data_IF_664405877072
#
_entry.id   IF_664405877072
#
_cell.length_a   1.000
_cell.length_b   1.000
_cell.length_c   1.000
_cell.angle_alpha   90.00
_cell.angle_beta   90.00
_cell.angle_gamma   90.00
#
_symmetry.space_group_name_H-M   'P 1'
#
loop_
_entity.id
_entity.type
_entity.pdbx_description
1 polymer ?
#
# COMPACT_ATOMS: atom_id res chain seq x y z
N UNK A 1 -9.45 -5.50 7.86
CA UNK A 1 -8.99 -6.29 9.05
C UNK A 1 -7.80 -6.76 9.14
N UNK A 2 -7.43 -7.12 10.65
CA UNK A 2 -6.16 -6.86 11.62
C UNK A 2 -6.30 -8.17 11.99
N UNK A 3 -4.47 -8.25 11.41
CA UNK A 3 -4.25 -9.45 11.34
C UNK A 3 -2.94 -9.74 12.52
N UNK A 4 -2.90 -10.01 13.88
CA UNK A 4 -1.84 -9.23 14.66
C UNK A 4 -0.96 -10.61 14.45
N UNK A 5 0.46 -9.93 14.76
CA UNK A 5 1.83 -11.34 14.69
C UNK A 5 1.54 -11.97 13.65
N UNK A 6 0.94 -11.69 12.38
CA UNK A 6 0.95 -12.86 11.24
C UNK A 6 2.39 -12.95 10.69
N UNK A 7 3.65 -12.11 11.17
CA UNK A 7 4.52 -12.29 10.74
C UNK A 7 5.98 -12.34 11.88
N UNK A 8 6.25 -13.14 12.06
CA UNK A 8 7.31 -13.74 12.85
C UNK A 8 8.34 -12.37 12.94
N UNK A 9 9.37 -12.27 13.81
CA UNK A 9 10.57 -11.55 14.40
C UNK A 9 11.63 -12.14 13.32
N UNK A 10 11.16 -13.61 13.34
CA UNK A 10 12.81 -14.47 12.16
C UNK A 10 12.33 -13.47 10.34
N UNK A 11 11.41 -13.71 10.14
CA UNK A 11 10.24 -13.12 8.83
C UNK A 11 11.13 -11.49 8.68
N UNK A 12 10.83 -10.85 10.03
CA UNK A 12 11.45 -9.14 9.72
C UNK A 12 12.79 -9.06 9.32
N UNK A 13 13.41 -9.90 10.18
CA UNK A 13 14.81 -9.21 9.91
C UNK A 13 15.29 -9.36 8.56
N UNK A 14 15.35 -10.13 7.81
CA UNK A 14 15.56 -10.09 6.69
C UNK A 14 15.23 -8.82 5.65
N UNK A 15 13.37 -8.78 5.71
CA UNK A 15 12.69 -7.66 5.43
C UNK A 15 12.94 -6.47 5.69
N UNK A 16 13.24 -6.44 6.88
CA UNK A 16 13.40 -5.14 7.43
C UNK A 16 15.33 -4.69 7.22
N UNK A 17 16.06 -5.36 6.93
CA UNK A 17 17.19 -5.26 6.32
C UNK A 17 17.38 -4.75 4.41
N UNK A 18 16.67 -5.45 3.81
CA UNK A 18 16.44 -4.58 2.07
C UNK A 18 15.70 -3.18 2.31
N UNK A 19 14.35 -3.74 3.34
CA UNK A 19 13.54 -2.49 3.20
C UNK A 19 14.85 -1.17 3.67
N UNK A 20 15.29 -1.54 4.43
CA UNK A 20 16.22 -0.75 5.11
C UNK A 20 17.43 0.14 4.09
N UNK A 21 18.16 -0.87 3.21
CA UNK A 21 18.55 -0.57 1.64
C UNK A 21 18.12 0.35 1.01
N UNK A 22 16.68 -0.52 0.50
CA UNK A 22 15.72 0.47 -0.48
C UNK A 22 15.56 1.84 0.27
N UNK A 23 15.74 2.44 1.23
CA UNK A 23 14.98 4.03 1.75
C UNK A 23 16.57 4.19 2.05
N UNK A 24 17.22 3.96 2.33
CA UNK A 24 18.39 4.94 2.08
C UNK A 24 18.79 5.41 0.77
N UNK A 25 19.12 3.80 -0.19
CA UNK A 25 19.09 4.81 -1.43
C UNK A 25 17.86 5.44 -2.01
N UNK A 26 16.80 5.29 -1.92
CA UNK A 26 15.49 5.91 -1.92
C UNK A 26 15.85 7.95 -1.40
N UNK A 27 15.89 7.43 0.02
CA UNK A 27 16.04 9.26 0.96
C UNK A 27 17.64 10.16 -0.21
N UNK A 28 18.57 9.13 -0.95
CA UNK A 28 19.69 10.09 -1.49
C UNK A 28 19.03 10.55 -2.77
N UNK A 29 18.02 9.56 -3.63
CA UNK A 29 17.34 9.87 -5.16
C UNK A 29 16.50 10.98 -4.91
N UNK A 30 15.52 10.63 -3.72
CA UNK A 30 14.44 11.68 -3.82
C UNK A 30 14.15 12.77 -2.25
N UNK A 31 15.74 13.28 -2.10
CA UNK A 31 15.89 13.62 -0.98
C UNK A 31 14.87 15.24 -0.71
N UNK A 32 14.98 15.82 -2.64
CA UNK A 32 13.82 16.95 -2.33
C UNK A 32 12.87 16.55 -2.02
N UNK A 33 12.04 15.42 -2.40
CA UNK A 33 10.63 15.14 -1.97
C UNK A 33 10.30 14.66 -1.19
N UNK A 34 11.37 14.11 -0.21
CA UNK A 34 11.38 14.08 1.40
C UNK A 34 11.28 15.38 2.13
N UNK A 35 12.36 16.44 1.73
CA UNK A 35 12.32 17.72 2.32
C UNK A 35 10.74 18.47 2.26
N UNK A 36 10.36 18.23 1.00
CA UNK A 36 8.92 18.57 0.72
C UNK A 36 8.00 18.06 1.51
N UNK A 37 8.11 16.92 2.40
CA UNK A 37 7.15 16.30 3.16
C UNK A 37 6.74 14.60 2.59
N UNK A 38 7.50 14.20 1.50
CA UNK A 38 7.33 12.68 1.29
C UNK A 38 7.13 11.86 2.35
N UNK A 39 5.99 10.88 2.62
CA UNK A 39 5.63 10.04 3.85
C UNK A 39 5.74 8.41 3.35
N UNK A 40 6.18 8.38 1.95
CA UNK A 40 5.82 6.83 1.20
C UNK A 40 7.02 7.17 0.17
N UNK A 41 6.91 5.92 -0.22
CA UNK A 41 8.04 5.61 -1.39
C UNK A 41 7.37 4.34 -2.07
N UNK A 42 7.39 4.38 -3.41
CA UNK A 42 6.40 3.38 -4.14
C UNK A 42 7.32 2.55 -5.26
N UNK A 43 6.65 1.38 -5.88
CA UNK A 43 7.59 0.58 -6.62
C UNK A 43 8.94 -0.43 -6.30
N UNK A 44 8.92 -0.46 -4.92
CA UNK A 44 10.06 -1.03 -4.48
C UNK A 44 10.68 -2.38 -4.84
N UNK A 45 9.75 -3.43 -5.82
CA UNK A 45 10.44 -4.28 -6.77
C UNK A 45 10.89 -3.69 -7.84
N UNK A 46 10.97 -2.67 -8.24
CA UNK A 46 11.94 -2.04 -9.34
C UNK A 46 13.25 -2.30 -9.26
N UNK A 47 14.02 -2.70 -10.75
CA UNK A 47 15.08 -2.79 -10.63
C UNK A 47 16.34 -1.53 -10.47
N UNK A 48 15.28 -0.40 -10.24
CA UNK A 48 15.95 0.74 -9.94
C UNK A 48 17.35 1.13 -8.70
N UNK A 49 15.94 0.53 -7.53
CA UNK A 49 16.73 0.89 -6.49
C UNK A 49 17.06 -0.62 -5.53
N UNK A 50 16.87 -1.94 -5.95
CA UNK A 50 17.32 -3.26 -5.42
C UNK A 50 17.94 -3.85 -6.67
N UNK A 51 18.65 -4.62 -5.72
CA UNK A 51 19.88 -5.75 -6.68
C UNK A 51 18.65 -7.08 -6.59
N UNK A 52 18.86 -8.18 -7.17
CA UNK A 52 18.11 -9.24 -8.17
C UNK A 52 18.04 -9.95 -6.22
N UNK A 53 19.09 -10.63 -5.87
CA UNK A 53 18.64 -10.93 -3.92
C UNK A 53 17.27 -10.35 -2.86
N UNK A 54 17.76 -8.97 -3.21
CA UNK A 54 16.81 -7.80 -2.85
C UNK A 54 15.49 -8.48 -3.13
N UNK A 55 15.44 -8.21 -4.46
CA UNK A 55 14.01 -8.69 -5.04
C UNK A 55 13.57 -9.92 -4.45
N UNK A 56 14.05 -10.46 -4.95
CA UNK A 56 14.23 -12.04 -3.98
C UNK A 56 13.48 -12.11 -3.14
N UNK A 57 13.73 -11.42 -2.19
CA UNK A 57 13.30 -11.38 -0.96
C UNK A 57 11.98 -10.88 -0.40
N UNK A 58 11.47 -9.76 -1.30
CA UNK A 58 10.65 -9.17 -1.45
C UNK A 58 9.34 -9.82 -1.94
N UNK A 59 9.75 -10.54 -3.53
CA UNK A 59 8.71 -11.74 -4.39
C UNK A 59 8.53 -12.84 -3.36
N UNK A 60 9.34 -13.23 -2.60
CA UNK A 60 9.50 -14.49 -1.21
C UNK A 60 8.01 -13.83 -0.25
N UNK A 61 8.25 -12.72 -0.06
CA UNK A 61 6.92 -12.44 0.83
C UNK A 61 6.26 -12.29 0.50
N UNK A 62 5.96 -11.54 -1.02
CA UNK A 62 4.23 -10.72 -1.55
C UNK A 62 3.83 -12.31 -2.17
N UNK A 63 4.60 -13.41 -2.45
CA UNK A 63 3.89 -14.62 -3.29
C UNK A 63 4.24 -15.54 -1.72
N UNK A 64 4.25 -15.21 -0.60
CA UNK A 64 4.42 -15.91 0.65
C UNK A 64 2.86 -16.54 0.96
N UNK A 65 2.83 -17.82 1.65
CA UNK A 65 1.74 -18.84 1.97
C UNK A 65 0.32 -17.69 2.43
N UNK A 66 0.90 -17.31 3.61
CA UNK A 66 -0.10 -16.27 4.80
C UNK A 66 -0.35 -15.30 3.86
N UNK A 67 0.17 -14.81 2.81
CA UNK A 67 -0.27 -13.78 2.19
C UNK A 67 -1.40 -14.44 1.20
N UNK A 68 -1.17 -15.12 0.31
CA UNK A 68 -2.00 -15.81 -0.05
C UNK A 68 -3.45 -16.31 -0.23
N UNK A 69 -3.20 -16.85 1.56
CA UNK A 69 -4.39 -17.07 2.75
C UNK A 69 -5.36 -15.57 3.00
N UNK A 70 -4.62 -14.75 3.02
CA UNK A 70 -5.15 -13.64 3.42
C UNK A 70 -5.98 -13.23 2.31
N UNK A 71 -5.47 -12.80 0.79
CA UNK A 71 -5.84 -12.44 -0.30
C UNK A 71 -7.18 -13.01 -1.00
N UNK A 72 -6.95 -14.66 -0.60
CA UNK A 72 -8.04 -16.06 -0.75
C UNK A 72 -9.25 -15.47 -0.15
N UNK A 73 -9.27 -14.76 1.21
CA UNK A 73 -10.32 -14.26 1.88
C UNK A 73 -10.69 -12.93 1.43
N UNK A 74 -10.13 -12.36 0.61
CA UNK A 74 -10.90 -10.91 0.38
C UNK A 74 -11.04 -10.72 -1.02
N UNK A 75 -10.46 -11.39 -1.94
CA UNK A 75 -10.87 -11.24 -3.35
C UNK A 75 -11.32 -12.78 -3.60
N UNK A 76 -12.80 -12.80 -4.43
CA UNK A 76 -13.62 -14.09 -5.06
C UNK A 76 -12.90 -14.29 -6.23
N UNK A 77 -12.50 -13.45 -7.07
CA UNK A 77 -11.94 -14.09 -8.11
C UNK A 77 -10.57 -14.15 -8.55
N UNK A 78 -9.64 -13.66 -7.25
CA UNK A 78 -8.53 -13.71 -7.14
C UNK A 78 -7.78 -12.67 -7.65
N UNK A 79 -6.78 -12.15 -6.72
CA UNK A 79 -6.16 -10.77 -6.96
C UNK A 79 -5.10 -10.75 -8.30
N UNK A 80 -4.61 -9.74 -8.82
CA UNK A 80 -3.16 -9.39 -9.37
C UNK A 80 -2.80 -8.35 -8.25
N UNK A 81 -1.26 -8.77 -8.59
CA UNK A 81 -0.49 -7.90 -8.01
C UNK A 81 -0.22 -6.05 -8.87
N UNK A 82 0.13 -5.15 -7.59
CA UNK A 82 -0.35 -3.91 -8.59
C UNK A 82 1.17 -3.24 -8.20
N UNK A 83 1.51 -2.93 -7.31
CA UNK A 83 2.73 -2.10 -6.42
C UNK A 83 3.20 -2.73 -5.26
N UNK A 84 4.20 -2.30 -4.91
CA UNK A 84 4.72 -1.61 -2.95
C UNK A 84 4.99 -0.33 -2.90
N UNK A 85 4.91 -0.07 -1.85
CA UNK A 85 5.30 1.36 -0.83
C UNK A 85 6.30 0.70 0.51
N UNK A 86 6.45 1.62 0.41
CA UNK A 86 6.85 1.97 2.23
C UNK A 86 6.46 3.24 2.80
N UNK A 87 6.09 2.84 4.04
CA UNK A 87 5.82 4.53 4.26
C UNK A 87 6.67 4.33 5.42
N UNK A 88 7.07 5.52 6.12
CA UNK A 88 7.84 6.12 6.92
C UNK A 88 8.06 7.81 7.30
N UNK A 89 7.73 8.30 8.50
CA UNK A 89 7.44 9.49 9.22
C UNK A 89 8.05 10.99 7.97
N UNK A 90 7.59 11.91 7.90
CA UNK A 90 7.74 12.82 7.43
C UNK A 90 9.65 13.28 7.93
N UNK A 91 9.64 14.28 7.25
CA UNK A 91 11.11 14.95 7.51
C UNK A 91 10.91 15.91 8.61
N UNK A 92 10.34 16.53 8.50
CA UNK A 92 9.32 17.90 9.25
C UNK A 92 8.21 17.22 10.56
N UNK A 93 8.99 17.00 11.72
CA UNK A 93 7.97 16.35 12.96
C UNK A 93 6.68 17.28 13.15
N UNK A 94 6.42 18.43 12.57
CA UNK A 94 5.17 19.14 12.60
C UNK A 94 4.54 19.16 11.36
N UNK A 95 5.05 18.18 10.56
CA UNK A 95 3.63 17.49 9.29
C UNK A 95 2.68 17.03 9.56
N UNK A 96 1.48 17.95 9.76
CA UNK A 96 0.22 17.20 9.88
C UNK A 96 0.03 15.97 8.78
N UNK A 97 -0.91 14.68 9.46
CA UNK A 97 -1.41 13.92 8.68
C UNK A 97 -2.53 14.40 8.24
N UNK A 98 -3.01 13.34 6.80
CA UNK A 98 -4.07 13.92 6.31
C UNK A 98 -5.33 12.76 5.89
N UNK A 99 -6.70 12.82 6.09
CA UNK A 99 -7.39 12.34 5.45
C UNK A 99 -7.83 12.35 3.80
N UNK A 100 -7.42 10.86 3.55
CA UNK A 100 -7.76 10.84 1.68
C UNK A 100 -8.26 9.77 1.42
N UNK A 101 -8.46 9.43 0.30
CA UNK A 101 -9.05 8.04 -0.29
C UNK A 101 -8.04 7.94 -1.43
N UNK A 102 -7.45 6.98 -1.88
CA UNK A 102 -6.28 6.87 -2.71
C UNK A 102 -6.45 7.48 -4.13
N UNK A 103 -8.11 7.13 -4.15
CA UNK A 103 -8.63 7.64 -5.90
C UNK A 103 -8.63 8.95 -6.05
N UNK A 104 -8.39 9.86 -4.80
CA UNK A 104 -8.22 11.04 -5.01
C UNK A 104 -6.83 11.38 -6.17
N UNK A 105 -5.92 10.63 -5.97
CA UNK A 105 -4.65 10.74 -6.80
C UNK A 105 -4.45 10.15 -7.82
N UNK A 106 -5.57 9.76 -8.94
CA UNK A 106 -5.80 9.65 -10.18
C UNK A 106 -6.20 10.14 -11.15
N UNK A 107 -6.74 11.48 -10.83
CA UNK A 107 -6.40 12.51 -11.29
C UNK A 107 -7.52 13.31 -12.05
N UNK A 108 -8.37 11.66 -11.67
CA UNK A 108 -10.22 11.56 -12.00
C UNK A 108 -10.67 12.64 -11.43
N UNK A 109 -11.99 13.41 -12.51
CA UNK A 109 -13.24 14.51 -11.54
C UNK A 109 -14.03 13.83 -10.12
N UNK A 110 -14.09 14.74 -9.68
CA UNK A 110 -14.48 14.60 -8.06
C UNK A 110 -15.93 12.80 -8.47
N UNK A 111 -17.05 13.59 -9.36
CA UNK A 111 -18.17 13.04 -9.86
C UNK A 111 -17.32 11.30 -10.64
N UNK A 112 -16.60 11.53 -11.03
CA UNK A 112 -16.10 9.93 -11.79
C UNK A 112 -15.21 9.66 -10.16
N UNK A 113 -14.95 9.94 -9.57
CA UNK A 113 -13.98 9.27 -8.41
C UNK A 113 -15.50 8.69 -7.32
N UNK A 114 -16.32 9.26 -7.28
CA UNK A 114 -17.75 9.09 -6.88
C UNK A 114 -18.36 7.63 -7.37
N UNK A 115 -18.59 7.58 -8.72
CA UNK A 115 -18.79 7.12 -9.69
C UNK A 115 -17.71 5.43 -9.82
N UNK A 116 -16.80 5.89 -9.61
CA UNK A 116 -15.71 4.22 -9.77
C UNK A 116 -15.64 3.78 -7.89
N UNK A 117 -16.19 4.67 -6.85
CA UNK A 117 -15.81 3.87 -5.72
C UNK A 117 -16.31 2.57 -5.51
N UNK A 118 -17.20 2.16 -6.54
CA UNK A 118 -17.52 0.73 -6.02
C UNK A 118 -17.25 -0.30 -7.12
N UNK A 119 -16.41 0.19 -8.10
CA UNK A 119 -15.34 -0.30 -9.27
C UNK A 119 -13.85 -0.67 -8.98
N UNK A 120 -13.51 0.24 -8.25
CA UNK A 120 -11.88 -0.07 -7.92
C UNK A 120 -11.44 -0.29 -7.04
N UNK A 121 -11.36 -1.75 -7.08
CA UNK A 121 -11.14 -2.45 -5.99
C UNK A 121 -9.83 -2.71 -5.82
N UNK A 122 -8.82 -1.56 -5.43
CA UNK A 122 -7.42 -2.01 -5.18
C UNK A 122 -7.15 -2.15 -3.46
N UNK A 123 -6.67 -2.94 -2.79
CA UNK A 123 -6.25 -3.89 -1.27
C UNK A 123 -4.58 -3.58 -1.04
N UNK A 124 -4.60 -2.93 0.21
CA UNK A 124 -3.55 -2.82 0.68
C UNK A 124 -3.55 -3.55 1.25
N UNK A 125 -2.72 -4.39 2.05
CA UNK A 125 -1.84 -5.32 2.80
C UNK A 125 -0.60 -4.77 3.42
N UNK A 126 -0.42 -3.85 4.74
CA UNK A 126 0.17 -3.23 5.02
C UNK A 126 0.68 -3.93 5.99
N UNK A 127 2.29 -4.27 6.11
CA UNK A 127 2.99 -5.27 7.08
C UNK A 127 4.19 -3.61 7.86
N UNK A 128 3.74 -3.95 9.30
CA UNK A 128 4.17 -3.26 10.27
C UNK A 128 5.60 -3.97 10.43
N UNK A 129 6.63 -3.01 10.32
CA UNK A 129 8.01 -3.90 10.61
C UNK A 129 8.63 -3.41 12.06
N UNK A 130 8.07 -2.09 12.20
CA UNK A 130 8.15 -1.70 14.11
C UNK A 130 6.74 -1.57 14.36
N UNK A 131 6.52 -1.26 15.90
CA UNK A 131 5.71 -1.23 16.17
C UNK A 131 5.38 0.64 16.09
N UNK A 132 4.16 1.01 15.39
CA UNK A 132 3.87 2.16 15.23
C UNK A 132 2.02 2.82 15.81
N UNK A 133 2.09 4.23 15.49
CA UNK A 133 0.64 4.34 15.90
C UNK A 133 -0.44 3.88 14.66
N UNK A 134 0.08 3.38 13.62
CA UNK A 134 -0.56 2.50 12.59
C UNK A 134 -1.53 3.75 11.57
N UNK A 135 -2.92 3.63 11.82
CA UNK A 135 -3.79 4.38 11.07
C UNK A 135 -4.65 4.66 11.77
N UNK A 136 -5.74 5.99 10.72
CA UNK A 136 -6.87 5.83 12.14
C UNK A 136 -7.46 6.02 10.01
N UNK A 137 -8.48 4.96 9.65
CA UNK A 137 -10.14 4.81 9.42
C UNK A 137 -11.24 5.02 9.28
N UNK A 138 -12.34 5.63 8.66
CA UNK A 138 -13.60 5.47 8.63
C UNK A 138 -14.20 3.93 8.44
N UNK A 139 -14.58 2.95 8.87
CA UNK A 139 -15.24 2.16 8.81
C UNK A 139 -15.95 2.15 7.72
N UNK A 140 -16.46 1.12 6.98
CA UNK A 140 -17.57 0.94 6.00
C UNK A 140 -17.57 2.72 4.88
N UNK A 141 -16.46 3.23 5.24
CA UNK A 141 -16.61 4.04 3.93
C UNK A 141 -15.90 3.58 2.14
N UNK A 142 -15.43 2.69 2.42
CA UNK A 142 -15.49 1.93 1.16
C UNK A 142 -16.68 1.92 0.35
N UNK A 143 -17.69 1.54 0.90
CA UNK A 143 -18.92 1.28 0.28
C UNK A 143 -19.80 2.08 0.30
N UNK A 144 -19.16 3.62 0.20
CA UNK A 144 -20.54 4.81 0.33
C UNK A 144 -19.44 5.83 -0.24
N UNK A 145 -20.08 6.95 -0.51
CA UNK A 145 -18.87 7.80 -0.76
C UNK A 145 -19.26 9.11 0.59
N UNK A 146 -18.57 10.43 1.07
CA UNK A 146 -18.00 11.17 1.81
C UNK A 146 -19.29 11.50 2.93
N UNK A 147 -19.99 11.46 3.55
CA UNK A 147 -20.77 12.52 4.28
C UNK A 147 -20.51 13.89 4.09
N UNK A 148 -21.45 14.86 4.62
CA UNK A 148 -20.45 16.33 5.12
C UNK A 148 -19.69 16.62 5.05
N UNK A 149 -19.53 16.05 6.17
CA UNK A 149 -17.88 16.22 7.60
C UNK A 149 -16.85 15.88 6.48
N UNK A 150 -17.03 14.77 6.62
CA UNK A 150 -16.08 13.68 5.74
C UNK A 150 -15.72 14.86 4.76
N UNK A 151 -16.31 14.89 3.97
CA UNK A 151 -15.99 15.76 2.46
C UNK A 151 -15.29 17.28 2.86
N UNK A 152 -15.61 18.02 4.16
CA UNK A 152 -15.22 18.70 4.08
C UNK A 152 -13.98 18.92 4.99
N UNK A 153 -13.61 17.88 5.79
CA UNK A 153 -12.08 17.55 6.29
C UNK A 153 -11.31 16.96 4.75
N UNK A 154 -11.83 15.82 4.26
CA UNK A 154 -11.00 15.22 3.07
C UNK A 154 -10.31 16.65 2.11
N UNK A 155 -10.94 17.52 1.79
CA UNK A 155 -11.04 17.91 0.60
C UNK A 155 -10.93 19.91 1.09
N UNK A 156 -10.87 19.76 2.78
CA UNK A 156 -9.93 21.31 3.14
C UNK A 156 -11.08 22.55 3.33
N UNK A 157 -12.42 22.03 3.05
CA UNK A 157 -13.70 23.31 3.02
C UNK A 157 -14.10 23.52 4.50
N UNK A 158 -13.31 24.68 4.91
CA UNK A 158 -13.82 25.25 5.91
C UNK A 158 -13.12 24.65 7.13
N UNK A 159 -12.52 23.31 7.15
CA UNK A 159 -11.96 22.43 7.89
C UNK A 159 -10.64 21.86 7.12
N UNK A 160 -9.32 21.46 8.15
CA UNK A 160 -8.36 21.17 7.89
C UNK A 160 -8.68 19.86 7.82
N UNK A 161 -7.34 19.63 6.39
CA UNK A 161 -7.77 18.13 5.90
C UNK A 161 -6.69 17.01 6.97
N UNK A 162 -6.30 17.51 8.82
CA UNK A 162 -5.97 16.90 9.66
C UNK A 162 -7.09 16.92 10.61
N UNK A 163 -8.14 17.75 10.55
CA UNK A 163 -9.24 17.82 12.02
C UNK A 163 -9.49 16.29 11.61
N UNK A 164 -10.24 15.85 13.10
CA UNK A 164 -10.09 14.70 13.41
C UNK A 164 -12.21 14.45 12.82
N UNK A 165 -12.39 13.51 12.61
CA UNK A 165 -13.84 12.70 12.01
C UNK A 165 -14.65 12.05 13.09
N UNK A 166 -15.63 12.43 13.41
CA UNK A 166 -16.79 11.44 14.21
C UNK A 166 -16.87 10.20 14.36
N UNK A 167 -16.54 9.91 12.98
CA UNK A 167 -16.40 8.23 12.66
C UNK A 167 -15.20 7.46 12.72
N UNK A 168 -13.87 8.28 12.87
CA UNK A 168 -12.70 7.75 13.00
C UNK A 168 -12.67 6.22 14.04
N UNK A 169 -11.46 5.65 13.82
CA UNK A 169 -10.98 4.92 14.44
C UNK A 169 -9.19 4.22 14.29
N UNK A 170 -9.29 4.68 14.85
CA UNK A 170 -7.44 4.33 14.96
C UNK A 170 -7.34 2.57 15.01
N UNK A 171 -5.96 2.26 14.41
CA UNK A 171 -5.75 0.75 14.40
C UNK A 171 -4.05 1.10 14.80
N UNK A 172 -3.81 1.26 16.35
CA UNK A 172 -2.64 0.86 16.38
C UNK A 172 -1.52 -0.37 15.90
N UNK A 173 -0.38 -0.59 15.26
CA UNK A 173 0.39 -2.03 14.54
C UNK A 173 1.54 -1.85 15.76
N UNK A 174 1.71 -3.71 16.06
CA UNK A 174 2.78 -3.80 16.60
C UNK A 174 3.68 -4.66 15.40
N UNK A 175 4.43 -4.98 15.47
CA UNK A 175 5.91 -5.44 14.61
C UNK A 175 5.43 -6.87 14.30
N UNK A 176 5.24 -6.89 13.07
CA UNK A 176 4.70 -8.55 12.44
C UNK A 176 3.13 -8.41 12.10
N UNK A 177 2.51 -7.00 12.68
CA UNK A 177 0.96 -6.94 12.35
C UNK A 177 0.65 -6.72 10.85
N UNK A 178 -0.54 -7.44 10.18
CA UNK A 178 -0.51 -6.72 8.81
C UNK A 178 -1.82 -6.18 8.81
N UNK A 179 -2.13 -4.85 8.80
CA UNK A 179 -3.47 -4.23 8.38
C UNK A 179 -3.79 -4.62 7.10
N UNK A 180 -5.10 -4.95 6.60
CA UNK A 180 -5.79 -5.21 5.83
C UNK A 180 -6.68 -4.32 5.13
N UNK A 181 -6.84 -3.10 3.97
CA UNK A 181 -8.35 -2.12 4.42
C UNK A 181 -7.70 -1.63 2.35
N UNK A 182 -9.12 -1.12 2.01
CA UNK A 182 -9.32 -1.06 0.98
C UNK A 182 -9.08 0.44 0.04
N UNK A 183 -8.15 0.98 -0.33
CA UNK A 183 -7.62 1.82 -1.27
C UNK A 183 -8.59 3.16 -0.87
N UNK A 184 -9.57 2.45 -1.26
CA UNK A 184 -11.38 3.62 -1.34
C UNK A 184 -11.40 3.60 0.10
N UNK A 185 -10.97 3.03 1.41
CA UNK A 185 -11.36 3.41 2.66
C UNK A 185 -11.00 5.43 2.65
N UNK A 186 -11.87 5.73 3.58
CA UNK A 186 -11.42 6.96 4.02
C UNK A 186 -10.15 6.67 5.12
N UNK A 187 -8.91 7.29 5.34
CA UNK A 187 -8.35 6.72 5.77
C UNK A 187 -7.10 8.07 6.22
N UNK A 188 -6.00 7.78 7.25
CA UNK A 188 -4.74 8.63 7.36
C UNK A 188 -3.87 7.68 7.89
N UNK A 189 -2.49 8.32 7.67
CA UNK A 189 -1.31 7.24 8.42
C UNK A 189 -1.08 7.94 10.03
N UNK A 190 -1.34 7.44 10.66
CA UNK A 190 -0.71 8.19 11.97
C UNK A 190 1.00 8.54 11.97
N UNK A 191 1.63 9.43 12.43
CA UNK A 191 3.18 9.50 12.28
C UNK A 191 3.52 9.46 13.85
N UNK A 192 4.70 8.64 13.93
CA UNK A 192 5.63 8.86 15.12
C UNK A 192 6.13 7.23 15.25
N UNK A 193 6.81 7.28 16.48
CA UNK A 193 7.33 5.80 16.40
C UNK A 193 8.33 5.38 15.33
N UNK A 194 9.20 6.09 15.05
CA UNK A 194 9.72 6.01 13.40
C UNK A 194 9.26 4.82 12.76
N UNK A 195 8.13 5.12 12.71
CA UNK A 195 7.26 4.30 11.42
C UNK A 195 7.81 3.69 10.50
N UNK A 196 7.82 2.55 10.10
CA UNK A 196 8.36 1.84 8.46
C UNK A 196 7.53 0.61 8.49
N UNK A 197 7.28 0.81 7.17
CA UNK A 197 5.65 -0.15 7.79
C UNK A 197 5.83 -0.73 5.45
N UNK A 198 6.00 -1.65 5.27
CA UNK A 198 5.74 -2.52 4.03
C UNK A 198 4.28 -2.72 2.94
N UNK A 199 3.87 -2.27 2.41
CA UNK A 199 2.72 -2.20 1.84
C UNK A 199 2.62 -2.76 0.73
N UNK A 200 1.49 -3.60 0.31
CA UNK A 200 1.36 -4.63 -0.76
C UNK A 200 0.16 -3.90 -1.77
N UNK A 201 -0.05 -3.66 -2.72
CA UNK A 201 -1.16 -3.30 -3.38
C UNK A 201 -1.29 -4.79 -3.98
N UNK A 202 -2.61 -5.17 -3.86
CA UNK A 202 -3.18 -5.65 -5.01
C UNK A 202 -4.83 -5.39 -5.44
N UNK A 203 -4.77 -6.16 -6.66
CA UNK A 203 -6.78 -4.92 -7.43
C UNK A 203 -7.05 -6.17 -7.70
N UNK A 204 -8.15 -6.24 -8.49
CA UNK A 204 -8.62 -6.77 -9.40
C UNK A 204 -8.05 -6.97 -11.04
N UNK A 205 -8.12 -8.07 -11.42
CA UNK A 205 -7.15 -8.58 -12.49
C UNK A 205 -7.69 -7.75 -13.60
N UNK A 206 -8.02 -6.66 -13.95
CA UNK A 206 -8.57 -5.71 -14.97
C UNK A 206 -7.41 -4.66 -15.73
N UNK A 207 -7.89 -4.45 -16.94
CA UNK A 207 -6.66 -3.41 -17.41
C UNK A 207 -7.07 -1.93 -17.06
N UNK A 208 -7.83 -1.35 -16.42
CA UNK A 208 -7.88 -0.07 -15.98
C UNK A 208 -7.48 0.10 -14.65
N UNK A 209 -7.60 -1.21 -13.52
CA UNK A 209 -6.48 -0.70 -12.80
C UNK A 209 -4.53 -1.16 -13.00
N UNK A 210 -4.50 -2.45 -13.52
CA UNK A 210 -2.96 -3.28 -13.71
C UNK A 210 -2.15 -1.78 -15.23
N UNK A 211 -3.07 -0.72 -15.48
CA UNK A 211 -2.53 0.04 -16.34
C UNK A 211 -1.05 1.01 -15.47
N UNK A 212 -1.68 0.62 -14.05
CA UNK A 212 -0.77 1.51 -13.11
C UNK A 212 0.70 0.19 -12.55
N UNK A 213 0.29 -0.87 -12.91
CA UNK A 213 1.59 -1.97 -13.10
C UNK A 213 2.62 -1.79 -13.87
N UNK A 214 3.96 -1.83 -13.59
CA UNK A 214 4.85 -1.54 -13.88
C UNK A 214 5.82 -3.20 -14.39
N UNK A 215 5.40 -3.27 -15.53
CA UNK A 215 6.81 -4.68 -15.86
C UNK A 215 7.92 -4.95 -14.89
N UNK A 216 8.75 -3.62 -14.74
CA UNK A 216 9.86 -3.81 -14.12
C UNK A 216 9.91 -4.32 -12.69
N UNK A 217 8.57 -4.18 -12.38
CA UNK A 217 8.22 -4.26 -11.09
C UNK A 217 8.15 -5.54 -10.07
N UNK A 218 7.56 -6.92 -11.97
CA UNK A 218 7.45 -7.59 -11.64
C UNK A 218 8.49 -8.87 -11.64
N UNK A 219 8.84 -9.97 -11.19
CA UNK A 219 9.63 -11.45 -10.89
C UNK A 219 9.95 -11.94 -12.43
N UNK A 220 11.30 -12.22 -12.40
CA UNK A 220 11.35 -12.78 -13.81
C UNK A 220 11.47 -14.29 -13.38
N UNK A 221 11.13 -15.54 -14.75
CA UNK A 221 10.62 -16.62 -14.71
C UNK A 221 11.70 -17.23 -13.70
N UNK A 222 12.96 -16.90 -13.60
CA UNK A 222 14.45 -17.37 -13.01
C UNK A 222 13.52 -16.87 -11.17
N UNK A 223 12.83 -15.43 -10.71
CA UNK A 223 12.36 -15.25 -9.24
C UNK A 223 11.53 -16.01 -8.80
N UNK A 224 10.35 -16.77 -10.10
CA UNK A 224 9.37 -17.25 -9.61
C UNK A 224 9.28 -18.62 -9.26
N UNK A 225 10.62 -19.19 -9.90
CA UNK A 225 10.39 -20.49 -8.95
C UNK A 225 11.16 -20.70 -7.41
N UNK A 226 11.77 -19.82 -7.16
CA UNK A 226 11.52 -19.02 -5.37
C UNK A 226 9.97 -19.02 -4.86
N UNK A 227 9.33 -19.03 -5.76
CA UNK A 227 8.27 -18.20 -4.80
C UNK A 227 6.91 -18.78 -4.84
N UNK A 228 6.71 -19.60 -3.49
CA UNK A 228 5.33 -20.08 -2.94
C UNK A 228 4.29 -20.80 -3.76
N UNK A 229 3.70 -19.28 -4.03
CA UNK A 229 2.46 -18.43 -4.52
C UNK A 229 2.81 -17.31 -5.52
N UNK A 230 3.09 -18.22 -6.62
CA UNK A 230 3.30 -16.60 -7.67
C UNK A 230 1.98 -16.54 -8.46
N UNK A 231 0.52 -17.30 -8.18
CA UNK A 231 -0.54 -16.92 -8.97
C UNK A 231 -0.38 -14.80 -9.16
N UNK A 232 -0.43 -14.51 -8.36
CA UNK A 232 -0.87 -12.91 -8.55
C UNK A 232 0.29 -11.70 -9.31
N UNK A 233 1.57 -12.48 -9.43
CA UNK A 233 1.99 -12.01 -10.31
C UNK A 233 2.02 -12.48 -11.70
N UNK A 234 2.10 -14.08 -11.84
CA UNK A 234 1.32 -14.45 -12.93
C UNK A 234 0.03 -13.67 -14.09
N UNK A 235 -0.69 -13.47 -12.66
CA UNK A 235 -1.93 -12.48 -13.59
C UNK A 235 -2.12 -11.34 -13.56
N UNK A 236 -0.97 -10.27 -13.17
CA UNK A 236 -0.57 -9.35 -13.84
C UNK A 236 -0.15 -9.39 -15.05
N UNK A 237 1.07 -10.06 -15.27
CA UNK A 237 1.55 -10.34 -16.42
C UNK A 237 0.60 -10.69 -17.46
N UNK A 238 -0.02 -12.14 -17.46
CA UNK A 238 -1.40 -11.92 -18.44
C UNK A 238 -2.05 -10.79 -19.32
N UNK A 239 -2.89 -10.13 -17.96
CA UNK A 239 -3.47 -8.83 -18.43
C UNK A 239 -2.46 -7.98 -19.37
N UNK A 240 -1.26 -7.56 -18.36
CA UNK A 240 -0.35 -6.24 -19.17
C UNK A 240 -0.06 -7.44 -20.69
N UNK A 241 -0.05 -8.56 -20.71
CA UNK A 241 0.23 -9.15 -22.13
C UNK A 241 -1.03 -8.94 -23.21
N UNK A 242 -2.22 -9.36 -22.99
CA UNK A 242 -3.20 -9.46 -23.17
C UNK A 242 -3.35 -7.62 -23.72
N UNK A 243 -3.06 -6.33 -23.04
CA UNK A 243 -3.52 -5.09 -23.10
C UNK A 243 -2.09 -4.89 -23.87
N UNK A 244 -0.91 -5.31 -24.75
CA UNK A 244 -0.15 -5.12 -25.79
C UNK A 244 -0.41 -5.67 -26.82
N UNK A 245 -1.57 -6.06 -27.20
CA UNK A 245 -2.07 -6.86 -28.40
C UNK A 245 -2.93 -5.76 -29.14
#
# INVERSE_FOLDING_TARGET
>A
MHLPRLFAESDLIPLRKVLTVFHSRWLRQEEAAYARGAINSAYLTDRDLLGTGERRCLFGVIGGVGIAQVLQAVFSEGPAFLNTQLFFNPKNPAQSNYWHRDIQYTGLPLDEQQAQLSRIHVIHLRLALRDEPGLELVPGTHRRWDTEEEFAVRMGQGRRTSDPLSGAQAVPLAAGDLLVFSANMLHRGLYGMNRFAFDMLFCDASPDLLQYARRSCLPSDEDLAGVACPQVFLRTRQVLDQAAL
#
